data_IF_165141394882
#
_entry.id   IF_165141394882
#
_cell.length_a   1.000
_cell.length_b   1.000
_cell.length_c   1.000
_cell.angle_alpha   90.00
_cell.angle_beta   90.00
_cell.angle_gamma   90.00
#
_symmetry.space_group_name_H-M   'P 1'
#
loop_
_entity.id
_entity.type
_entity.pdbx_description
1 polymer ?
#
# COMPACT_ATOMS: atom_id res chain seq x y z
N UNK A 1 -10.59 -14.88 -20.43
CA UNK A 1 -10.63 -13.37 -20.87
C UNK A 1 -10.74 -12.16 -19.74
N UNK A 2 -10.08 -11.85 -19.39
CA UNK A 2 -9.43 -10.61 -17.97
C UNK A 2 -10.70 -9.38 -18.11
N UNK A 3 -11.48 -9.76 -16.61
CA UNK A 3 -12.59 -8.84 -16.46
C UNK A 3 -12.03 -7.16 -16.27
N UNK A 4 -12.50 -6.52 -16.40
CA UNK A 4 -12.54 -5.14 -16.34
C UNK A 4 -12.30 -4.90 -14.68
N UNK A 5 -12.47 -5.23 -13.86
CA UNK A 5 -12.31 -4.97 -12.26
C UNK A 5 -10.09 -5.09 -12.02
N UNK A 6 -10.02 -6.61 -12.69
CA UNK A 6 -8.54 -6.76 -12.75
C UNK A 6 -8.16 -6.12 -13.50
N UNK A 7 -8.74 -5.64 -14.44
CA UNK A 7 -7.38 -5.08 -15.58
C UNK A 7 -7.44 -3.42 -15.21
N UNK A 8 -8.44 -3.18 -14.25
CA UNK A 8 -8.24 -1.16 -13.46
C UNK A 8 -7.30 -1.51 -11.97
N UNK A 9 -7.05 -2.83 -11.71
CA UNK A 9 -6.25 -3.12 -10.62
C UNK A 9 -4.97 -3.15 -11.14
N UNK A 10 -4.84 -3.96 -12.08
CA UNK A 10 -3.45 -4.03 -13.06
C UNK A 10 -2.78 -2.49 -13.20
N UNK A 11 -3.85 -1.77 -13.72
CA UNK A 11 -3.34 -0.85 -14.12
C UNK A 11 -3.00 0.31 -13.21
N UNK A 12 -3.64 0.36 -11.50
CA UNK A 12 -3.17 1.14 -11.01
C UNK A 12 -2.02 0.50 -10.00
N UNK A 13 -1.84 -0.75 -9.97
CA UNK A 13 -0.39 -1.05 -8.93
C UNK A 13 0.31 -0.82 -9.91
N UNK A 14 0.39 -0.96 -11.62
CA UNK A 14 1.08 -0.82 -12.54
C UNK A 14 2.08 0.95 -12.72
N UNK A 15 1.17 1.49 -11.91
CA UNK A 15 1.56 3.32 -12.22
C UNK A 15 2.18 3.81 -13.39
N UNK A 16 1.24 3.13 -14.40
CA UNK A 16 2.10 3.51 -15.40
C UNK A 16 3.62 2.98 -16.38
N UNK A 17 3.86 2.21 -15.35
CA UNK A 17 4.86 1.21 -15.96
C UNK A 17 4.15 0.03 -16.73
N UNK A 18 4.35 0.06 -18.09
CA UNK A 18 4.49 -0.73 -19.50
C UNK A 18 4.66 -2.32 -18.87
N UNK A 19 6.15 -2.03 -18.44
CA UNK A 19 6.71 -3.33 -18.71
C UNK A 19 6.92 -4.03 -17.66
N UNK A 20 6.39 -3.23 -15.92
CA UNK A 20 5.67 -4.01 -14.96
C UNK A 20 4.13 -4.48 -14.97
N UNK A 21 3.45 -3.99 -15.87
CA UNK A 21 2.26 -4.38 -16.36
C UNK A 21 2.21 -5.68 -16.64
N UNK A 22 3.09 -5.89 -18.07
CA UNK A 22 2.88 -6.86 -18.66
C UNK A 22 3.70 -7.78 -17.68
N UNK A 23 4.50 -8.38 -16.88
CA UNK A 23 5.44 -8.81 -16.06
C UNK A 23 4.26 -9.01 -15.28
N UNK A 24 3.43 -8.63 -14.28
CA UNK A 24 2.76 -8.60 -13.36
C UNK A 24 1.54 -9.78 -14.52
N UNK A 25 1.15 -9.37 -15.52
CA UNK A 25 0.23 -10.31 -16.19
C UNK A 25 0.12 -11.03 -16.54
N UNK A 26 1.73 -11.71 -17.13
CA UNK A 26 2.28 -12.62 -17.18
C UNK A 26 2.96 -14.14 -16.27
N UNK A 27 2.79 -13.37 -14.74
CA UNK A 27 2.74 -14.17 -13.86
C UNK A 27 1.73 -14.31 -13.53
N UNK A 28 0.50 -13.42 -13.19
CA UNK A 28 -0.45 -13.97 -12.67
C UNK A 28 -0.97 -15.37 -13.62
N UNK A 29 -0.81 -14.93 -14.68
CA UNK A 29 -1.55 -16.11 -15.77
C UNK A 29 -0.67 -17.55 -15.46
N UNK A 30 0.40 -17.42 -15.61
CA UNK A 30 1.43 -18.51 -14.86
C UNK A 30 0.86 -19.45 -13.61
N UNK A 31 0.37 -18.23 -12.48
CA UNK A 31 0.21 -18.77 -11.46
C UNK A 31 -1.36 -19.22 -10.96
N UNK A 32 -2.24 -18.35 -11.69
CA UNK A 32 -3.55 -19.03 -11.53
C UNK A 32 -4.37 -19.28 -12.92
N UNK A 33 -3.77 -19.36 -14.15
CA UNK A 33 -4.14 -19.48 -15.17
C UNK A 33 -4.81 -18.53 -16.00
N UNK A 34 -6.41 -19.36 -16.53
CA UNK A 34 -7.19 -17.94 -16.64
C UNK A 34 -8.21 -17.34 -16.00
N UNK A 35 -7.90 -17.79 -14.90
CA UNK A 35 -9.22 -16.81 -13.73
C UNK A 35 -8.08 -16.29 -13.06
N UNK A 36 -7.86 -14.95 -13.56
CA UNK A 36 -7.08 -13.76 -12.76
C UNK A 36 -8.70 -12.68 -12.17
N UNK A 37 -8.54 -13.07 -11.16
CA UNK A 37 -9.27 -12.04 -9.84
C UNK A 37 -8.26 -11.18 -9.45
N UNK A 38 -9.02 -9.71 -9.03
CA UNK A 38 -8.40 -8.43 -8.60
C UNK A 38 -7.32 -8.76 -7.24
N UNK A 39 -8.21 -9.85 -6.51
CA UNK A 39 -7.09 -10.12 -5.46
C UNK A 39 -5.95 -10.37 -5.78
N UNK A 40 -5.83 -11.28 -6.76
CA UNK A 40 -4.39 -12.16 -6.97
C UNK A 40 -3.47 -11.13 -7.47
N UNK A 41 -3.82 -10.00 -8.32
CA UNK A 41 -3.15 -8.50 -8.34
C UNK A 41 -2.54 -8.36 -7.22
N UNK A 42 -3.43 -7.99 -6.08
CA UNK A 42 -2.50 -7.26 -4.77
C UNK A 42 -1.85 -8.55 -4.29
N UNK A 43 -2.18 -9.78 -4.10
CA UNK A 43 -1.33 -10.76 -3.57
C UNK A 43 -0.03 -10.70 -4.61
N UNK A 44 0.14 -10.43 -5.75
CA UNK A 44 1.35 -10.64 -6.79
C UNK A 44 2.02 -9.35 -6.40
N UNK A 45 1.51 -8.41 -6.34
CA UNK A 45 1.98 -6.88 -6.28
C UNK A 45 2.29 -6.40 -4.87
N UNK A 46 2.06 -7.48 -3.77
CA UNK A 46 2.36 -7.56 -2.32
C UNK A 46 1.38 -5.34 -1.80
N UNK A 47 0.69 -5.20 -2.74
CA UNK A 47 -0.13 -4.03 -2.59
C UNK A 47 -1.14 -3.79 -1.54
N UNK A 48 -1.00 -3.39 -0.30
CA UNK A 48 -2.10 -3.22 0.47
C UNK A 48 -3.76 -3.28 -0.36
N UNK A 49 -4.58 -4.05 0.11
CA UNK A 49 -6.11 -3.62 -0.15
C UNK A 49 -6.70 -2.37 0.60
N UNK A 50 -7.28 -1.49 -0.39
CA UNK A 50 -7.83 -0.75 0.69
C UNK A 50 -8.56 -0.04 1.91
N UNK A 51 -9.17 -1.53 2.18
CA UNK A 51 -9.65 -1.89 3.42
C UNK A 51 -8.61 -1.58 4.66
N UNK A 52 -7.12 -1.73 4.64
CA UNK A 52 -5.97 -2.25 5.46
C UNK A 52 -5.79 -0.71 5.50
N UNK A 53 -5.60 0.01 4.66
CA UNK A 53 -5.29 1.29 4.65
C UNK A 53 -6.12 2.07 5.59
N UNK A 54 -6.99 1.74 5.15
CA UNK A 54 -8.35 2.25 6.19
C UNK A 54 -7.87 2.06 7.56
N UNK A 55 -8.39 0.78 7.66
CA UNK A 55 -7.93 0.28 9.04
C UNK A 55 -6.75 0.90 9.94
N UNK A 56 -6.03 1.28 9.18
CA UNK A 56 -5.02 1.91 9.44
C UNK A 56 -4.84 3.32 10.12
N UNK A 57 -6.00 4.21 9.32
CA UNK A 57 -6.22 5.65 9.58
C UNK A 57 -6.84 5.64 10.40
N UNK A 58 -7.65 4.62 10.86
CA UNK A 58 -8.20 4.73 11.58
C UNK A 58 -8.10 4.34 12.99
N UNK A 59 -7.00 3.48 13.48
CA UNK A 59 -6.33 3.34 14.22
C UNK A 59 -5.48 4.33 14.77
N UNK A 60 -4.78 5.11 13.74
CA UNK A 60 -4.16 6.51 13.94
C UNK A 60 -4.66 7.07 14.75
N UNK A 61 -6.14 7.08 13.89
CA UNK A 61 -7.00 8.34 14.74
C UNK A 61 -7.50 8.19 16.13
N UNK A 62 -7.49 6.95 16.97
CA UNK A 62 -7.69 6.73 18.55
C UNK A 62 -6.61 7.50 19.09
N UNK A 63 -5.28 7.50 18.36
CA UNK A 63 -4.40 8.11 19.52
C UNK A 63 -3.41 6.97 20.49
N UNK A 64 -4.00 5.70 20.00
CA UNK A 64 -3.58 4.75 21.13
C UNK A 64 -2.16 4.04 20.67
N UNK A 65 -1.14 4.48 21.65
CA UNK A 65 0.50 3.49 21.17
C UNK A 65 0.36 2.29 21.21
N UNK A 66 -0.40 1.76 22.17
CA UNK A 66 -0.36 -0.02 22.10
C UNK A 66 -0.86 -0.39 20.74
N UNK A 67 -2.10 0.13 20.43
CA UNK A 67 -2.96 -0.06 19.24
C UNK A 67 -2.34 0.00 17.82
N UNK A 68 -1.54 0.56 17.96
CA UNK A 68 -0.39 0.99 16.93
C UNK A 68 0.70 -0.15 16.61
N UNK A 69 1.03 0.12 17.96
CA UNK A 69 2.34 -1.70 17.81
C UNK A 69 1.79 -2.75 17.30
N UNK A 70 0.44 -3.10 18.06
CA UNK A 70 -0.07 -4.80 17.41
C UNK A 70 -0.47 -4.14 15.89
N UNK A 71 -1.36 -2.84 15.16
CA UNK A 71 -0.98 -2.91 14.03
C UNK A 71 0.33 -2.98 12.85
N UNK A 72 1.30 -2.38 13.30
CA UNK A 72 2.51 -2.57 13.05
C UNK A 72 3.15 -3.85 13.02
N UNK A 73 3.18 -4.55 14.27
CA UNK A 73 3.65 -5.98 14.46
C UNK A 73 2.53 -6.96 12.88
N UNK A 74 1.01 -7.02 13.02
CA UNK A 74 0.88 -7.28 12.06
C UNK A 74 0.49 -7.18 10.50
N UNK A 75 1.16 -5.85 10.33
CA UNK A 75 1.80 -5.38 8.60
C UNK A 75 2.63 -6.07 8.51
N UNK A 76 3.17 -6.16 9.60
CA UNK A 76 4.96 -7.03 8.85
C UNK A 76 4.85 -8.40 9.02
N UNK A 77 4.09 -8.88 9.53
CA UNK A 77 3.73 -10.50 10.28
C UNK A 77 2.73 -10.83 8.31
N UNK A 78 1.87 -10.30 8.22
CA UNK A 78 1.09 -10.38 6.62
C UNK A 78 2.23 -10.13 5.94
N UNK A 79 3.58 -9.22 5.94
CA UNK A 79 4.44 -9.78 4.43
C UNK A 79 4.52 -8.33 3.56
N UNK A 80 3.63 -7.59 4.19
CA UNK A 80 3.57 -6.23 3.48
C UNK A 80 4.75 -5.35 3.67
N UNK A 81 5.40 -4.84 2.67
CA UNK A 81 7.15 -4.50 2.36
C UNK A 81 6.09 -2.91 2.76
N UNK A 82 7.25 -2.33 3.93
CA UNK A 82 7.09 -1.11 4.82
C UNK A 82 7.02 0.34 3.69
N UNK A 83 8.29 0.48 2.36
CA UNK A 83 8.24 1.41 1.69
C UNK A 83 6.74 1.24 0.93
N UNK A 84 6.20 0.39 1.01
CA UNK A 84 4.90 0.12 0.11
C UNK A 84 3.68 1.08 0.96
N UNK A 85 3.47 0.19 2.23
CA UNK A 85 2.51 0.97 3.13
C UNK A 85 2.64 2.49 3.17
N UNK A 86 3.71 2.78 3.42
CA UNK A 86 4.09 4.69 3.61
C UNK A 86 4.01 4.97 2.06
N UNK A 87 4.33 4.50 1.37
CA UNK A 87 3.65 5.05 -0.27
C UNK A 87 2.18 5.16 -0.70
N UNK A 88 1.71 4.19 0.24
CA UNK A 88 0.08 3.90 -0.35
C UNK A 88 -0.68 4.92 0.83
N UNK A 89 0.02 5.35 1.92
CA UNK A 89 -0.69 5.96 3.19
C UNK A 89 -0.46 7.59 2.44
N UNK A 90 0.74 7.62 1.81
CA UNK A 90 0.54 8.87 1.09
C UNK A 90 -0.41 9.14 0.42
N UNK A 91 -0.44 8.43 -0.41
CA UNK A 91 -1.80 8.19 -1.43
C UNK A 91 -3.06 8.51 -1.19
N UNK A 92 -3.65 7.74 -0.37
CA UNK A 92 -4.56 8.28 0.50
C UNK A 92 -4.77 9.46 1.15
N UNK A 93 -3.84 9.93 2.14
CA UNK A 93 -3.72 11.20 2.50
C UNK A 93 -3.94 12.62 1.76
N UNK A 94 -3.46 11.97 0.70
CA UNK A 94 -3.09 13.35 -0.69
C UNK A 94 -4.25 13.49 -1.18
N UNK A 95 -5.35 12.49 -1.59
CA UNK A 95 -6.62 11.77 -1.60
C UNK A 95 -8.13 12.51 -0.69
N UNK A 96 -7.50 12.08 0.60
CA UNK A 96 -8.52 12.77 1.76
C UNK A 96 -9.13 13.87 1.79
N UNK A 97 -10.50 14.10 1.96
CA UNK A 97 -11.08 15.41 1.71
C UNK A 97 -10.80 15.85 3.27
N UNK A 98 -10.45 14.61 4.08
CA UNK A 98 -11.19 15.35 5.77
C UNK A 98 -10.16 16.11 5.97
N UNK A 99 -8.90 15.83 5.35
CA UNK A 99 -7.76 16.35 6.14
C UNK A 99 -7.61 18.14 5.25
N UNK A 100 -7.27 19.28 6.23
CA UNK A 100 -6.67 20.77 6.01
C UNK A 100 -5.51 20.46 5.22
N UNK A 101 -5.05 21.16 4.55
CA UNK A 101 -3.86 21.34 3.46
C UNK A 101 -2.78 21.68 4.60
N UNK A 102 -2.69 22.28 5.73
CA UNK A 102 -1.75 22.20 6.57
C UNK A 102 -1.68 20.79 7.10
N UNK A 103 -2.79 20.53 7.43
CA UNK A 103 -2.66 18.90 8.23
C UNK A 103 -2.06 17.60 7.13
N UNK A 104 -2.43 17.97 5.87
CA UNK A 104 -1.67 17.21 4.56
C UNK A 104 -0.43 17.23 4.71
N UNK A 105 0.38 18.79 4.70
CA UNK A 105 1.42 19.25 4.54
C UNK A 105 2.49 18.51 5.87
N UNK A 106 1.93 18.38 6.79
CA UNK A 106 2.56 17.92 8.07
C UNK A 106 2.73 16.41 8.11
N UNK A 107 1.29 15.86 7.73
CA UNK A 107 1.83 14.16 7.53
C UNK A 107 2.45 13.86 6.52
N UNK A 108 2.29 14.63 5.13
CA UNK A 108 3.03 13.86 4.17
C UNK A 108 4.76 14.44 4.51
N UNK A 109 5.14 15.42 5.32
CA UNK A 109 6.73 15.72 5.62
C UNK A 109 7.10 14.41 6.52
N UNK A 110 6.36 14.16 7.39
CA UNK A 110 6.55 13.17 8.24
C UNK A 110 6.68 11.94 7.69
N UNK A 111 5.95 11.44 6.46
CA UNK A 111 5.92 10.12 5.88
C UNK A 111 7.49 10.13 4.77
N UNK A 112 7.78 11.56 4.46
CA UNK A 112 8.89 11.85 3.83
C UNK A 112 10.38 11.64 4.20
N UNK A 113 10.49 11.95 5.81
CA UNK A 113 11.34 11.28 6.41
C UNK A 113 11.70 10.03 6.97
N UNK A 114 10.55 9.25 6.93
CA UNK A 114 10.19 7.90 7.53
C UNK A 114 10.47 7.20 5.88
N UNK A 115 10.35 7.47 4.79
CA UNK A 115 10.30 6.75 3.86
C UNK A 115 12.18 7.12 3.46
N UNK A 116 12.50 7.98 3.73
CA UNK A 116 13.87 8.57 3.73
C UNK A 116 14.62 7.03 4.31
N UNK A 117 14.30 7.50 5.69
CA UNK A 117 15.25 6.76 6.64
C UNK A 117 14.85 5.40 6.36
N UNK A 118 13.96 4.41 5.76
CA UNK A 118 13.70 3.23 5.01
C UNK A 118 14.99 2.97 4.05
N UNK A 119 14.88 4.11 2.79
CA UNK A 119 15.70 4.16 1.99
C UNK A 119 17.42 4.34 2.76
N UNK A 120 17.69 4.48 4.17
CA UNK A 120 18.66 4.68 4.54
C UNK A 120 19.49 3.49 5.27
N UNK A 121 18.08 2.69 5.38
CA UNK A 121 18.43 1.02 6.05
C UNK A 121 18.24 1.20 7.44
N UNK A 122 17.07 1.94 7.74
CA UNK A 122 16.51 1.80 9.17
C UNK A 122 15.83 1.04 9.00
N UNK A 123 15.79 0.42 10.66
CA UNK A 123 14.77 -0.86 11.01
C UNK A 123 12.87 -0.78 10.32
N UNK A 124 11.84 -1.73 9.68
CA UNK A 124 11.36 -1.64 8.97
C UNK A 124 9.86 -1.55 10.67
N UNK A 125 10.27 -2.40 11.66
CA UNK A 125 9.21 -1.83 13.27
C UNK A 125 9.00 -0.29 13.35
N UNK A 126 10.28 0.10 13.29
CA UNK A 126 10.59 1.13 13.72
C UNK A 126 9.78 2.58 12.83
N UNK A 127 10.31 2.36 11.95
CA UNK A 127 9.78 3.72 11.00
C UNK A 127 8.52 3.60 10.18
#
# INVERSE_FOLDING_TARGET
>A
AIDEPTLRELMRVSEGDMRRAIQLLQSLHRLHGDEIGPQAVLDLSAALPDEKIGETFAVCRTNDFSKLGVLASSLLADGYPVDQIIAQMLEHIAASSDLGDRQKAQVATDIAVADKKLTDGAGDYLQ
#
